data_IF_066912715362
#
_entry.id   IF_066912715362
#
_cell.length_a   1.000
_cell.length_b   1.000
_cell.length_c   1.000
_cell.angle_alpha   90.00
_cell.angle_beta   90.00
_cell.angle_gamma   90.00
#
_symmetry.space_group_name_H-M   'P 1'
#
loop_
_entity.id
_entity.type
_entity.pdbx_description
1 polymer ?
#
# COMPACT_ATOMS: atom_id res chain seq x y z
N UNK A 1 1.30 0.66 -10.89
CA UNK A 1 0.79 -0.07 -12.01
C UNK A 1 -0.29 -1.04 -10.83
N UNK A 2 -1.56 -0.72 -10.54
CA UNK A 2 -2.14 -2.07 -9.66
C UNK A 2 -2.56 -3.37 -10.28
N UNK A 3 -2.34 -4.56 -10.22
CA UNK A 3 -2.98 -5.44 -11.22
C UNK A 3 -4.52 -5.73 -10.47
N UNK A 4 -5.39 -5.90 -10.83
CA UNK A 4 -6.26 -6.33 -10.46
C UNK A 4 -6.82 -8.04 -9.74
N UNK A 5 -6.80 -8.04 -8.38
CA UNK A 5 -6.76 -9.70 -8.22
C UNK A 5 -6.15 -9.98 -6.36
N UNK A 6 -6.09 -10.94 -5.89
CA UNK A 6 -5.30 -10.63 -4.48
C UNK A 6 -4.11 -10.51 -4.15
N UNK A 7 -3.51 -10.48 -5.34
CA UNK A 7 -1.86 -10.63 -5.38
C UNK A 7 -1.57 -8.72 -5.98
N UNK A 8 -2.24 -7.78 -5.24
CA UNK A 8 -2.04 -6.26 -5.35
C UNK A 8 -1.27 -5.86 -4.53
N UNK A 9 -0.55 -5.17 -5.11
CA UNK A 9 0.04 -3.77 -4.10
C UNK A 9 -0.97 -2.86 -3.38
N UNK A 10 -0.61 -2.60 -2.09
CA UNK A 10 -1.22 -2.02 -0.92
C UNK A 10 -0.42 -0.99 -0.82
N UNK A 11 -0.04 0.53 -1.59
CA UNK A 11 0.42 1.38 -0.53
C UNK A 11 0.12 1.89 0.97
N UNK A 12 0.63 2.21 2.11
CA UNK A 12 0.66 2.25 3.31
C UNK A 12 0.26 4.28 3.22
N UNK A 13 -1.00 5.12 3.33
CA UNK A 13 -1.22 5.67 3.25
C UNK A 13 -0.18 6.44 3.72
N UNK A 14 -0.03 6.65 4.96
CA UNK A 14 0.98 7.85 5.54
C UNK A 14 2.49 7.78 5.11
N UNK A 15 2.92 6.85 4.19
CA UNK A 15 3.94 6.94 3.32
C UNK A 15 3.82 8.14 2.20
N UNK A 16 2.81 7.89 1.92
CA UNK A 16 2.44 8.90 0.61
C UNK A 16 2.44 10.42 1.09
N UNK A 17 3.11 11.18 -0.24
CA UNK A 17 2.82 12.96 -0.44
C UNK A 17 1.42 13.15 -0.68
N UNK A 18 1.00 12.38 -1.70
CA UNK A 18 -0.29 12.37 -2.48
C UNK A 18 -0.21 11.17 -2.91
N UNK A 19 -1.59 11.14 -3.65
CA UNK A 19 -2.41 10.33 -4.52
C UNK A 19 -2.90 10.94 -5.39
N UNK A 20 -2.75 10.50 -6.72
CA UNK A 20 -3.15 11.28 -8.06
C UNK A 20 -4.08 10.46 -8.21
N UNK A 21 -5.32 10.91 -8.95
CA UNK A 21 -6.49 10.24 -9.93
C UNK A 21 -6.06 10.48 -11.75
N UNK A 22 -5.53 9.72 -12.44
CA UNK A 22 -6.05 10.50 -13.79
C UNK A 22 -7.14 9.49 -14.64
N UNK A 23 -8.55 10.46 -14.98
CA UNK A 23 -9.35 9.86 -15.35
C UNK A 23 -9.27 9.77 -16.62
N UNK A 24 -9.76 8.28 -17.53
CA UNK A 24 -9.61 8.06 -18.82
C UNK A 24 -8.43 7.85 -19.38
N UNK A 25 -7.92 7.46 -20.67
CA UNK A 25 -6.47 6.66 -20.96
C UNK A 25 -5.40 7.55 -20.96
N UNK A 26 -5.07 6.89 -20.35
CA UNK A 26 -3.34 7.52 -19.34
C UNK A 26 -2.22 7.12 -19.93
N UNK A 27 -2.21 6.05 -20.82
CA UNK A 27 -1.00 5.18 -21.49
C UNK A 27 -0.20 5.64 -22.41
N UNK A 28 -0.24 6.79 -22.89
CA UNK A 28 0.37 7.21 -23.50
C UNK A 28 1.34 8.39 -22.29
N UNK A 29 1.14 8.75 -20.88
CA UNK A 29 2.12 9.28 -20.15
C UNK A 29 2.80 8.02 -19.26
N UNK A 30 1.69 6.93 -19.00
CA UNK A 30 2.53 6.24 -18.11
C UNK A 30 2.45 4.69 -18.10
N UNK A 31 2.47 4.56 -19.68
CA UNK A 31 2.74 3.04 -20.03
C UNK A 31 1.36 2.25 -19.71
N UNK A 32 1.23 1.37 -19.44
CA UNK A 32 0.36 0.31 -20.01
C UNK A 32 -0.56 0.58 -18.88
N UNK A 33 -2.21 0.96 -19.09
CA UNK A 33 -2.55 1.63 -18.21
C UNK A 33 -3.91 1.07 -18.74
N UNK A 34 -5.71 0.77 -17.54
CA UNK A 34 -6.20 0.58 -18.26
C UNK A 34 -7.19 1.64 -18.69
N UNK A 35 -8.34 1.76 -19.73
CA UNK A 35 -8.96 2.71 -20.46
C UNK A 35 -9.51 3.71 -19.46
N UNK A 36 -9.63 2.94 -18.41
CA UNK A 36 -11.00 3.95 -17.24
C UNK A 36 -10.19 4.62 -16.60
N UNK A 37 -8.55 4.73 -16.52
CA UNK A 37 -7.43 5.66 -15.74
C UNK A 37 -6.96 4.86 -15.16
N UNK A 38 -6.21 5.70 -14.36
CA UNK A 38 -5.04 5.02 -13.20
C UNK A 38 -5.27 5.79 -11.56
N UNK A 39 -4.77 5.46 -10.49
CA UNK A 39 -4.30 5.66 -9.60
C UNK A 39 -2.72 5.80 -9.30
N UNK A 40 -2.25 6.89 -9.20
CA UNK A 40 -0.93 7.25 -9.21
C UNK A 40 -0.39 7.57 -7.69
N UNK A 41 0.38 6.49 -6.57
CA UNK A 41 0.43 6.68 -5.40
C UNK A 41 2.02 7.44 -5.36
N UNK A 42 2.06 8.68 -4.95
CA UNK A 42 3.43 9.72 -5.13
C UNK A 42 4.13 9.06 -3.51
N UNK A 43 4.99 8.54 -3.23
CA UNK A 43 6.16 8.60 -2.10
C UNK A 43 6.66 9.39 -1.17
N UNK A 44 6.53 9.78 -0.09
CA UNK A 44 7.53 10.92 0.20
C UNK A 44 8.91 10.98 0.18
N UNK A 45 9.04 12.03 -0.50
CA UNK A 45 10.72 12.18 -0.48
C UNK A 45 11.66 13.08 0.29
N UNK A 46 12.59 12.87 0.28
CA UNK A 46 13.26 13.59 1.68
C UNK A 46 13.74 15.15 0.93
N UNK A 47 13.01 15.98 2.22
CA UNK A 47 13.23 17.57 2.29
C UNK A 47 14.57 18.37 2.32
N UNK A 48 14.44 19.60 1.82
CA UNK A 48 15.64 20.57 2.04
C UNK A 48 15.66 20.98 3.38
N UNK A 49 14.45 21.18 3.77
CA UNK A 49 14.58 21.70 5.45
C UNK A 49 14.33 20.40 6.40
N UNK A 50 14.54 21.01 7.77
CA UNK A 50 14.23 20.24 8.85
C UNK A 50 12.99 19.75 9.37
N UNK A 51 12.19 18.35 8.97
CA UNK A 51 10.75 18.55 9.96
C UNK A 51 10.77 16.99 10.03
N UNK A 52 9.49 16.90 11.35
CA UNK A 52 9.84 15.79 11.97
C UNK A 52 7.99 16.12 12.62
N UNK A 53 7.38 14.55 12.58
CA UNK A 53 6.25 14.44 13.13
C UNK A 53 5.79 13.12 13.88
N UNK A 54 5.36 12.81 15.12
CA UNK A 54 4.85 12.07 15.54
C UNK A 54 3.00 11.78 16.13
N UNK A 55 3.09 10.82 15.51
CA UNK A 55 1.29 10.41 15.39
C UNK A 55 0.73 9.40 16.03
N UNK A 56 -0.05 9.77 16.96
CA UNK A 56 -0.38 8.74 17.72
C UNK A 56 -2.14 8.59 17.63
N UNK A 57 -2.56 7.33 17.68
CA UNK A 57 -4.44 7.10 17.13
C UNK A 57 -4.64 6.23 18.39
N UNK A 58 -5.82 6.39 18.84
CA UNK A 58 -6.27 5.62 19.29
C UNK A 58 -7.95 5.73 19.03
N UNK A 59 -8.45 4.57 18.85
CA UNK A 59 -9.72 4.52 18.59
C UNK A 59 -10.62 3.22 18.77
N UNK A 60 -12.29 3.25 18.46
CA UNK A 60 -12.60 2.06 18.50
C UNK A 60 -11.95 0.90 17.98
N UNK A 61 -12.48 -0.70 18.97
CA UNK A 61 -12.00 -1.76 18.27
C UNK A 61 -10.48 -2.30 18.30
N UNK A 62 -10.07 -1.63 19.67
CA UNK A 62 -8.79 -1.62 19.92
C UNK A 62 -7.93 -1.27 19.19
N UNK A 63 -8.24 -0.22 18.56
CA UNK A 63 -7.31 1.04 17.08
C UNK A 63 -6.26 1.33 18.04
N UNK A 64 -5.14 1.30 17.70
CA UNK A 64 -3.79 1.79 18.59
C UNK A 64 -2.99 2.01 17.00
N UNK A 65 -2.77 3.14 16.53
CA UNK A 65 -1.38 3.74 15.35
C UNK A 65 -0.16 4.37 16.27
N UNK A 66 0.89 4.27 16.15
CA UNK A 66 1.67 5.23 15.85
C UNK A 66 2.78 5.22 14.81
N UNK A 67 3.06 6.53 14.25
CA UNK A 67 3.56 7.21 13.19
C UNK A 67 4.50 8.14 13.59
N UNK A 68 5.50 7.87 12.87
CA UNK A 68 6.98 9.02 12.28
C UNK A 68 7.41 9.07 11.23
N UNK A 69 7.70 10.42 11.53
CA UNK A 69 7.95 10.81 9.74
C UNK A 69 9.18 12.22 9.99
N UNK A 70 10.50 11.57 9.79
CA UNK A 70 11.60 12.98 10.23
C UNK A 70 12.42 12.66 8.69
N UNK A 71 12.64 14.50 8.79
CA UNK A 71 13.52 14.22 7.05
C UNK A 71 14.21 15.86 7.57
N UNK A 72 15.25 15.45 6.78
CA UNK A 72 16.01 16.71 6.31
C UNK A 72 17.47 16.67 5.81
N UNK A 73 18.20 17.64 5.69
CA UNK A 73 19.75 17.60 5.37
C UNK A 73 20.62 16.87 6.23
N UNK A 74 21.66 16.11 5.83
CA UNK A 74 22.66 15.47 6.57
C UNK A 74 24.06 16.81 6.32
N UNK A 75 24.31 16.96 7.41
CA UNK A 75 25.85 18.02 7.28
C UNK A 75 25.24 19.48 7.01
N UNK A 76 26.28 20.23 6.46
CA UNK A 76 26.27 21.61 6.32
C UNK A 76 25.58 22.00 4.89
N UNK A 77 26.14 21.27 3.92
CA UNK A 77 25.98 21.82 2.49
C UNK A 77 25.20 21.47 2.25
N UNK A 78 23.77 20.26 2.86
CA UNK A 78 22.67 19.83 2.36
C UNK A 78 22.56 18.92 0.91
N UNK A 79 23.72 19.19 0.51
CA UNK A 79 23.86 17.74 -0.59
C UNK A 79 23.18 16.13 -0.04
N UNK A 80 23.09 15.78 0.77
CA UNK A 80 22.57 14.86 1.00
C UNK A 80 21.69 15.13 2.21
N UNK A 81 20.58 14.46 1.68
CA UNK A 81 19.21 14.68 2.00
C UNK A 81 18.09 13.28 2.58
N UNK A 82 17.77 12.87 4.29
CA UNK A 82 17.10 11.71 4.57
C UNK A 82 16.02 11.97 4.48
N UNK A 83 14.90 10.75 4.06
CA UNK A 83 13.47 10.84 5.07
C UNK A 83 13.50 9.33 5.54
N UNK A 84 12.95 9.66 7.12
CA UNK A 84 12.64 8.09 7.24
C UNK A 84 10.95 8.45 7.83
N UNK A 85 10.25 7.38 7.54
CA UNK A 85 8.80 6.96 7.62
C UNK A 85 9.00 5.96 8.16
N UNK A 86 7.84 5.29 8.97
CA UNK A 86 7.30 4.24 9.94
C UNK A 86 5.90 4.58 10.47
N UNK A 87 5.35 3.18 10.53
CA UNK A 87 4.11 3.33 10.86
C UNK A 87 4.03 1.51 11.37
N UNK A 88 3.45 1.91 12.58
CA UNK A 88 2.68 0.22 13.04
C UNK A 88 1.43 0.93 13.78
N UNK A 89 0.91 -0.14 13.51
CA UNK A 89 -1.18 0.12 13.80
C UNK A 89 -1.60 -1.44 13.68
N UNK A 90 -2.50 -1.46 14.98
CA UNK A 90 -3.23 -2.56 15.14
C UNK A 90 -4.62 -1.99 15.44
N UNK A 91 -5.51 -3.06 14.97
CA UNK A 91 -7.16 -3.09 14.99
C UNK A 91 -7.57 -4.51 15.09
N UNK A 92 -8.80 -4.36 16.38
CA UNK A 92 -9.44 -5.51 15.78
C UNK A 92 -10.82 -4.73 14.72
N UNK A 93 -11.21 -6.38 13.64
CA UNK A 93 -12.48 -5.92 12.98
C UNK A 93 -13.46 -5.73 13.13
N UNK A 94 -14.42 -5.78 11.85
CA UNK A 94 -15.72 -5.76 12.27
C UNK A 94 -16.56 -6.90 12.61
N UNK A 95 -16.29 -7.93 12.11
CA UNK A 95 -16.55 -9.06 12.93
C UNK A 95 -15.95 -9.75 13.86
N UNK A 96 -16.45 -10.55 14.98
CA UNK A 96 -16.24 -11.09 16.35
C UNK A 96 -14.98 -12.52 15.36
N UNK A 97 -13.73 -12.12 16.27
CA UNK A 97 -11.93 -12.90 16.02
C UNK A 97 -11.61 -12.57 14.56
N UNK A 98 -11.86 -11.63 14.26
CA UNK A 98 -10.87 -10.72 13.04
C UNK A 98 -9.76 -9.53 13.98
N UNK A 99 -8.79 -9.16 13.49
CA UNK A 99 -7.83 -8.58 13.31
C UNK A 99 -7.01 -8.01 12.14
N UNK A 100 -6.30 -6.98 12.69
CA UNK A 100 -5.43 -6.70 11.76
C UNK A 100 -4.15 -5.66 12.02
N UNK A 101 -2.83 -6.29 11.89
CA UNK A 101 -1.24 -5.78 12.57
C UNK A 101 -0.86 -4.94 11.16
N UNK A 102 0.01 -3.60 11.35
CA UNK A 102 0.20 -3.56 10.24
C UNK A 102 2.07 -3.20 10.57
N UNK A 103 3.01 -3.14 10.35
CA UNK A 103 4.31 -2.78 10.40
C UNK A 103 4.84 -1.88 8.99
N UNK A 104 5.26 -0.70 8.77
CA UNK A 104 5.64 -0.14 7.57
C UNK A 104 7.06 0.51 7.58
N UNK A 105 7.89 0.50 7.16
CA UNK A 105 8.54 1.55 7.40
C UNK A 105 9.78 1.84 5.56
N UNK A 106 9.80 3.20 5.56
CA UNK A 106 10.15 3.77 3.78
C UNK A 106 10.95 4.87 4.47
N UNK A 107 12.64 3.86 4.45
CA UNK A 107 13.59 5.30 4.53
C UNK A 107 14.13 5.74 3.14
N UNK A 108 14.31 6.98 2.53
CA UNK A 108 14.83 7.44 1.26
C UNK A 108 16.12 8.39 1.97
N UNK A 109 17.12 8.57 0.79
CA UNK A 109 17.84 9.25 0.51
C UNK A 109 18.49 9.88 -0.76
N UNK A 110 18.17 11.13 -0.26
CA UNK A 110 18.81 12.06 -1.82
C UNK A 110 20.22 12.78 -1.82
N UNK A 111 21.00 12.56 -2.98
CA UNK A 111 21.90 13.00 -3.08
C UNK A 111 22.26 13.68 -4.46
N UNK A 112 22.46 15.09 -4.31
CA UNK A 112 23.20 15.73 -5.12
C UNK A 112 24.60 15.36 -5.48
N UNK A 113 24.93 14.70 -6.41
CA UNK A 113 26.14 14.44 -6.74
C UNK A 113 27.11 15.57 -7.76
N UNK A 114 26.37 16.40 -8.20
CA UNK A 114 26.81 17.66 -8.49
C UNK A 114 25.53 18.94 -8.81
N UNK A 115 25.94 20.21 -9.02
CA UNK A 115 24.62 21.00 -9.67
C UNK A 115 23.90 20.69 -10.44
N UNK A 116 23.98 19.79 -11.18
CA UNK A 116 23.58 19.12 -12.31
C UNK A 116 22.34 17.54 -12.27
N UNK A 117 23.17 17.25 -11.02
CA UNK A 117 22.83 15.63 -11.01
C UNK A 117 22.38 15.26 -9.45
N UNK A 118 21.26 15.09 -9.34
CA UNK A 118 20.65 14.36 -8.11
C UNK A 118 19.92 12.61 -8.12
N UNK A 119 20.51 12.51 -7.40
CA UNK A 119 19.78 10.67 -6.88
C UNK A 119 18.91 10.77 -5.68
N UNK A 120 17.67 10.15 -5.86
CA UNK A 120 17.39 9.87 -4.77
C UNK A 120 16.73 8.35 -4.78
N UNK A 121 17.64 7.77 -3.40
CA UNK A 121 17.17 6.49 -2.98
C UNK A 121 15.96 6.24 -2.20
N UNK A 122 15.12 5.18 -3.19
CA UNK A 122 13.76 4.70 -2.51
C UNK A 122 13.66 3.37 -1.53
N UNK A 123 13.48 3.39 -0.24
CA UNK A 123 13.25 1.93 -0.05
C UNK A 123 11.70 1.81 0.49
N UNK A 124 11.04 0.64 0.70
CA UNK A 124 9.91 0.49 1.68
C UNK A 124 9.54 -1.21 1.61
N UNK A 125 9.53 -1.69 3.44
CA UNK A 125 8.74 -2.49 3.59
C UNK A 125 7.35 -2.44 4.60
N UNK A 126 6.70 -3.28 3.59
CA UNK A 126 5.51 -3.30 4.74
C UNK A 126 5.23 -4.79 5.00
N UNK A 127 4.20 -5.25 6.01
CA UNK A 127 4.23 -6.22 6.40
C UNK A 127 2.51 -6.15 6.86
N UNK A 128 2.02 -6.89 6.81
CA UNK A 128 0.61 -7.33 7.08
C UNK A 128 0.33 -8.67 7.77
N UNK A 129 -0.33 -8.82 9.14
CA UNK A 129 -0.99 -10.07 9.12
C UNK A 129 -2.24 -9.65 9.95
N UNK A 130 -3.01 -10.48 9.54
CA UNK A 130 -4.78 -10.97 10.53
C UNK A 130 -5.50 -11.57 10.00
N UNK A 131 -6.59 -11.83 10.40
CA UNK A 131 -7.44 -12.86 10.21
C UNK A 131 -8.56 -11.96 9.24
N UNK A 132 -9.09 -12.68 7.33
CA UNK A 132 -9.80 -11.85 6.79
C UNK A 132 -11.01 -11.33 7.06
N UNK A 133 -11.14 -10.15 7.03
CA UNK A 133 -12.97 -10.07 6.88
C UNK A 133 -13.70 -10.56 5.92
N UNK A 134 -14.46 -11.82 6.23
CA UNK A 134 -15.52 -12.09 5.32
C UNK A 134 -16.82 -11.64 5.85
N UNK A 135 -17.48 -10.33 4.88
CA UNK A 135 -18.91 -9.92 5.39
C UNK A 135 -19.78 -10.43 5.30
N UNK A 136 -19.70 -11.69 3.71
CA UNK A 136 -20.97 -12.28 3.44
C UNK A 136 -21.50 -13.22 4.39
N UNK A 137 -22.57 -12.74 4.59
CA UNK A 137 -23.86 -13.93 5.51
C UNK A 137 -24.72 -14.74 4.39
N UNK A 138 -25.56 -15.48 4.81
CA UNK A 138 -26.29 -16.06 4.48
C UNK A 138 -27.93 -15.16 4.68
N UNK A 139 -29.15 -15.04 3.93
CA UNK A 139 -30.10 -14.31 3.95
C UNK A 139 -30.96 -15.26 5.21
N UNK A 140 -30.71 -16.20 5.21
CA UNK A 140 -31.14 -16.86 6.68
C UNK A 140 -30.67 -16.34 8.30
N UNK A 141 -31.78 -15.84 8.73
CA UNK A 141 -31.42 -15.32 9.99
C UNK A 141 -30.66 -13.77 10.03
N UNK A 142 -30.39 -13.03 8.76
CA UNK A 142 -30.51 -11.63 7.92
C UNK A 142 -31.47 -11.21 7.96
N UNK A 143 -31.60 -10.95 6.31
CA UNK A 143 -33.16 -10.85 5.40
C UNK A 143 -34.19 -11.59 5.81
N UNK A 144 -34.02 -13.21 5.84
CA UNK A 144 -34.88 -13.95 6.14
C UNK A 144 -35.27 -14.03 7.69
N UNK A 145 -36.49 -14.84 8.22
CA UNK A 145 -36.32 -14.64 9.46
C UNK A 145 -36.42 -16.41 9.70
N UNK A 146 -36.03 -16.60 10.69
CA UNK A 146 -35.74 -17.90 11.05
C UNK A 146 -36.50 -18.28 12.70
N UNK A 147 -36.97 -19.64 12.74
CA UNK A 147 -37.35 -20.01 13.84
C UNK A 147 -36.07 -19.56 15.58
N UNK A 148 -35.26 -19.35 15.13
CA UNK A 148 -34.12 -19.23 15.79
C UNK A 148 -33.77 -17.88 15.94
N UNK A 149 -34.24 -16.67 15.54
CA UNK A 149 -34.11 -15.57 15.65
C UNK A 149 -33.39 -15.34 14.68
N UNK A 150 -32.26 -13.96 14.81
CA UNK A 150 -31.08 -13.14 13.96
C UNK A 150 -30.39 -13.50 14.03
N UNK A 151 -29.43 -13.60 13.10
CA UNK A 151 -27.71 -13.66 13.71
C UNK A 151 -27.45 -12.36 13.91
N UNK A 152 -26.63 -12.32 15.34
CA UNK A 152 -25.75 -10.79 15.34
C UNK A 152 -25.25 -10.32 14.14
N UNK A 153 -25.15 -8.77 13.77
CA UNK A 153 -24.72 -8.95 12.67
C UNK A 153 -22.44 -8.40 13.00
N UNK A 154 -22.25 -9.07 14.11
CA UNK A 154 -20.97 -9.19 14.49
C UNK A 154 -20.43 -10.62 14.33
N UNK A 155 -21.35 -11.63 14.07
CA UNK A 155 -21.21 -13.30 13.94
C UNK A 155 -20.35 -13.60 12.90
N UNK A 156 -18.91 -13.77 13.12
CA UNK A 156 -17.71 -14.59 11.93
C UNK A 156 -17.93 -15.97 11.52
N UNK A 157 -18.49 -16.08 10.43
CA UNK A 157 -18.53 -17.29 9.79
C UNK A 157 -17.26 -17.96 9.48
N UNK A 158 -16.76 -17.13 9.39
CA UNK A 158 -15.18 -17.85 9.10
C UNK A 158 -14.70 -18.59 10.10
N UNK A 159 -13.56 -19.13 9.95
CA UNK A 159 -12.93 -20.06 10.83
C UNK A 159 -11.43 -19.40 11.40
N UNK A 160 -11.55 -18.39 12.70
CA UNK A 160 -10.50 -17.44 13.11
C UNK A 160 -9.26 -18.19 13.56
N UNK A 161 -9.38 -19.68 13.70
CA UNK A 161 -7.79 -20.47 14.06
C UNK A 161 -7.49 -21.17 13.21
N UNK A 162 -7.69 -21.28 11.19
CA UNK A 162 -7.68 -21.23 10.43
C UNK A 162 -7.36 -20.24 9.68
N UNK A 163 -7.86 -19.36 8.74
CA UNK A 163 -7.86 -18.16 8.18
C UNK A 163 -6.79 -17.18 8.66
N UNK A 164 -6.21 -16.55 7.79
CA UNK A 164 -5.01 -15.52 8.03
C UNK A 164 -4.78 -14.87 5.99
N UNK A 165 -4.37 -13.60 6.72
CA UNK A 165 -4.01 -12.91 5.60
C UNK A 165 -2.72 -12.21 5.77
N UNK A 166 -1.65 -12.63 5.55
CA UNK A 166 -0.47 -12.26 5.37
C UNK A 166 0.02 -11.93 4.15
N UNK A 167 0.71 -10.57 4.49
CA UNK A 167 1.31 -9.95 3.35
C UNK A 167 2.73 -9.71 3.77
N UNK A 168 3.82 -9.82 3.36
CA UNK A 168 5.12 -9.05 2.86
C UNK A 168 5.34 -8.30 1.51
N UNK A 169 5.41 -6.62 1.61
CA UNK A 169 5.53 -6.50 0.43
C UNK A 169 6.88 -5.59 0.61
N UNK A 170 8.23 -5.46 -0.39
CA UNK A 170 9.19 -4.06 -0.08
C UNK A 170 9.29 -3.73 -1.64
N UNK A 171 10.04 -2.85 -1.76
CA UNK A 171 10.34 -2.52 -2.71
C UNK A 171 11.94 -1.59 -2.39
N UNK A 172 12.25 -1.57 -3.71
CA UNK A 172 14.14 -0.77 -3.70
C UNK A 172 13.90 -0.38 -4.94
N UNK A 173 14.26 1.45 -5.25
CA UNK A 173 14.48 2.05 -6.87
C UNK A 173 15.60 3.20 -6.23
N UNK A 174 15.52 4.14 -7.21
CA UNK A 174 16.04 5.46 -7.77
C UNK A 174 15.32 6.04 -8.46
N UNK A 175 15.23 7.47 -8.23
CA UNK A 175 15.27 8.61 -9.18
C UNK A 175 16.59 9.34 -9.44
N UNK A 176 16.91 9.02 -10.75
CA UNK A 176 18.03 10.32 -11.48
C UNK A 176 17.42 11.85 -12.12
N UNK A 177 17.58 12.56 -12.06
CA UNK A 177 17.46 13.51 -12.19
C UNK A 177 19.01 14.19 -12.84
N UNK A 178 19.21 14.53 -14.63
CA UNK A 178 20.56 15.18 -14.61
C UNK A 178 19.95 16.15 -15.72
N UNK A 179 20.15 17.37 -15.86
CA UNK A 179 20.12 18.14 -16.43
C UNK A 179 21.77 18.41 -17.39
N UNK A 180 21.21 18.22 -18.39
CA UNK A 180 21.84 18.23 -19.99
C UNK A 180 22.49 19.81 -19.87
N UNK A 181 21.39 20.84 -20.20
CA UNK A 181 21.76 21.71 -20.57
C UNK A 181 20.35 22.75 -19.96
N UNK A 182 20.48 23.91 -19.84
CA UNK A 182 19.42 24.88 -19.54
C UNK A 182 17.87 24.47 -20.24
N UNK A 183 18.59 23.42 -21.46
CA UNK A 183 16.61 23.19 -22.43
C UNK A 183 16.48 22.13 -21.91
N UNK A 184 17.36 21.18 -21.81
CA UNK A 184 17.37 19.53 -21.86
C UNK A 184 17.78 18.71 -20.49
N UNK A 185 16.72 17.67 -19.47
CA UNK A 185 16.76 17.02 -18.79
C UNK A 185 16.23 15.52 -18.73
N UNK A 186 17.27 14.80 -18.44
CA UNK A 186 17.42 13.63 -18.47
C UNK A 186 16.90 12.63 -17.10
N UNK A 187 15.56 11.87 -17.04
CA UNK A 187 15.55 12.02 -15.97
C UNK A 187 14.63 10.11 -16.15
N UNK A 188 15.13 9.43 -15.26
CA UNK A 188 15.78 7.96 -14.85
C UNK A 188 15.23 7.57 -13.15
N UNK A 189 13.69 6.80 -13.99
CA UNK A 189 13.07 5.91 -12.56
C UNK A 189 13.44 4.60 -12.29
N UNK A 190 14.18 3.57 -11.56
CA UNK A 190 14.21 2.04 -11.29
C UNK A 190 13.28 1.66 -10.17
N UNK A 191 12.83 1.12 -10.47
CA UNK A 191 12.43 0.10 -9.36
C UNK A 191 11.74 -1.01 -9.44
N UNK A 192 12.55 -2.11 -8.46
CA UNK A 192 12.03 -3.15 -8.29
C UNK A 192 11.15 -3.69 -6.95
N UNK A 193 10.44 -4.44 -6.94
CA UNK A 193 9.15 -4.59 -5.99
C UNK A 193 8.91 -6.40 -5.58
N UNK A 194 8.60 -6.88 -4.67
CA UNK A 194 8.15 -8.06 -4.87
C UNK A 194 7.21 -8.25 -3.49
N UNK A 195 6.15 -9.25 -3.71
CA UNK A 195 5.26 -8.87 -2.86
C UNK A 195 5.17 -10.88 -2.43
N UNK A 196 4.79 -10.83 -1.51
CA UNK A 196 4.38 -12.45 -0.76
C UNK A 196 2.99 -12.53 -0.12
N UNK A 197 2.64 -13.01 -0.30
CA UNK A 197 1.12 -13.33 0.35
C UNK A 197 0.92 -14.73 0.45
N UNK A 198 0.27 -15.05 1.87
CA UNK A 198 -0.37 -16.05 2.38
C UNK A 198 -2.12 -15.97 2.62
N UNK A 199 -3.03 -16.16 2.26
CA UNK A 199 -4.35 -16.19 2.50
C UNK A 199 -5.27 -17.13 2.23
N UNK A 200 -5.82 -17.96 3.80
CA UNK A 200 -6.54 -18.60 4.27
C UNK A 200 -8.09 -18.15 4.09
N UNK A 201 -9.05 -18.18 3.64
CA UNK A 201 -10.01 -17.65 3.66
C UNK A 201 -11.44 -18.99 3.96
N UNK A 202 -12.04 -19.00 4.89
CA UNK A 202 -13.68 -20.01 5.12
C UNK A 202 -14.56 -18.71 4.88
N UNK A 203 -15.42 -19.28 4.27
CA UNK A 203 -16.71 -18.40 3.78
C UNK A 203 -17.92 -19.75 3.84
N UNK A 204 -18.85 -18.82 4.66
CA UNK A 204 -20.08 -19.64 4.28
C UNK A 204 -20.58 -19.34 3.06
N UNK A 205 -21.49 -20.26 2.35
CA UNK A 205 -22.20 -20.41 0.95
C UNK A 205 -23.56 -20.61 0.61
N UNK A 206 -23.76 -21.78 1.94
CA UNK A 206 -25.05 -22.65 1.81
C UNK A 206 -25.52 -22.82 3.32
N UNK A 207 -26.67 -22.94 3.44
CA UNK A 207 -27.39 -23.85 4.36
C UNK A 207 -27.71 -25.11 4.66
N UNK A 208 -27.03 -25.64 5.16
CA UNK A 208 -27.92 -27.36 4.96
C UNK A 208 -29.28 -27.40 5.96
N UNK A 209 -29.16 -26.40 6.86
CA UNK A 209 -30.17 -26.88 7.65
C UNK A 209 -30.52 -24.86 8.32
N UNK A 210 -31.49 -24.89 9.22
CA UNK A 210 -31.71 -23.53 9.40
C UNK A 210 -30.60 -23.05 10.75
N UNK A 211 -29.75 -23.66 10.99
CA UNK A 211 -28.73 -23.63 12.15
C UNK A 211 -27.39 -24.10 11.70
N UNK A 212 -26.92 -24.45 10.59
CA UNK A 212 -25.73 -25.25 10.03
C UNK A 212 -25.55 -24.65 8.34
N UNK A 213 -24.28 -24.21 8.50
CA UNK A 213 -24.05 -23.61 6.66
C UNK A 213 -22.87 -24.49 6.76
N UNK A 214 -22.85 -25.01 5.19
CA UNK A 214 -21.88 -25.23 4.57
C UNK A 214 -21.14 -24.52 3.98
N UNK A 215 -19.42 -24.74 4.53
CA UNK A 215 -18.64 -23.74 4.06
C UNK A 215 -17.54 -24.41 3.43
N UNK A 216 -16.89 -23.22 2.52
CA UNK A 216 -16.30 -23.67 1.62
C UNK A 216 -14.49 -23.14 2.40
N UNK A 217 -12.99 -23.27 1.44
CA UNK A 217 -11.79 -22.53 1.93
C UNK A 217 -11.26 -21.78 0.95
N UNK A 218 -10.84 -21.19 0.41
CA UNK A 218 -9.81 -20.64 -0.03
C UNK A 218 -8.24 -20.52 0.67
N UNK A 219 -7.40 -21.02 -0.31
CA UNK A 219 -5.92 -21.04 -0.15
C UNK A 219 -5.33 -20.56 -1.51
N UNK A 220 -4.18 -19.39 -0.95
CA UNK A 220 -3.61 -18.74 -1.72
C UNK A 220 -2.67 -18.33 -0.83
N UNK A 221 -1.36 -18.63 -1.63
CA UNK A 221 0.01 -18.82 -1.49
C UNK A 221 1.06 -18.22 -2.52
N UNK A 222 1.81 -17.22 -2.46
CA UNK A 222 2.94 -17.13 -3.77
C UNK A 222 3.44 -15.95 -4.02
N UNK A 223 3.71 -15.26 -4.64
CA UNK A 223 4.56 -14.16 -4.57
C UNK A 223 4.87 -14.00 -5.98
N UNK A 224 4.74 -12.14 -6.27
CA UNK A 224 5.03 -12.19 -7.46
C UNK A 224 6.43 -10.42 -7.12
N UNK A 225 7.21 -10.89 -8.26
CA UNK A 225 8.13 -10.07 -8.32
C UNK A 225 7.92 -8.39 -9.35
N UNK A 226 8.12 -7.84 -9.48
CA UNK A 226 8.15 -6.79 -10.53
C UNK A 226 9.62 -5.74 -11.02
N UNK A 227 9.83 -5.38 -12.15
CA UNK A 227 10.41 -4.74 -12.24
C UNK A 227 9.92 -3.48 -12.97
N UNK A 228 10.48 -2.16 -12.80
CA UNK A 228 9.70 -1.10 -13.84
C UNK A 228 10.94 0.05 -14.03
N UNK A 229 10.82 0.42 -14.89
CA UNK A 229 11.99 1.30 -16.05
C UNK A 229 11.16 2.11 -16.50
N UNK A 230 11.77 3.46 -16.06
CA UNK A 230 11.52 4.53 -17.24
C UNK A 230 12.25 5.47 -17.24
N UNK A 231 12.02 5.45 -18.16
CA UNK A 231 13.16 6.79 -19.00
C UNK A 231 12.58 7.81 -19.88
N UNK A 232 12.64 9.15 -19.35
CA UNK A 232 12.18 10.48 -20.05
C UNK A 232 13.07 11.89 -20.60
N UNK A 233 13.29 12.24 -21.50
CA UNK A 233 13.72 13.15 -21.90
C UNK A 233 12.81 14.17 -21.62
N UNK A 234 13.21 15.33 -20.90
CA UNK A 234 12.11 16.73 -20.66
C UNK A 234 12.65 17.79 -21.15
N UNK A 235 12.30 18.46 -22.24
CA UNK A 235 12.47 19.76 -22.78
C UNK A 235 12.17 21.30 -22.67
N UNK A 236 12.76 22.24 -22.37
CA UNK A 236 11.86 23.66 -21.92
C UNK A 236 13.03 24.26 -22.99
N UNK A 237 11.28 25.29 -23.85
CA UNK A 237 11.48 25.91 -24.98
C UNK A 237 10.82 27.51 -24.58
N UNK A 238 11.65 28.52 -24.43
CA UNK A 238 11.18 29.76 -24.82
C UNK A 238 10.27 30.11 -25.99
N UNK A 239 9.09 30.37 -26.41
CA UNK A 239 8.82 31.05 -28.01
C UNK A 239 8.58 32.12 -27.35
N UNK A 240 9.22 33.07 -28.70
CA UNK A 240 9.22 34.52 -28.60
C UNK A 240 7.82 34.71 -29.83
#
# INVERSE_FOLDING_TARGET
IYREGFYQWLPEPYGLERVEVFKGPSSILYGEAPPGGLINAVSKRPTETPQGEVNFQLGNRNHRQVGVDTSGPLGESGDVRYRLVGLYKERDGDLDHTDNERYYFAPSLAVDMSDDTTVTFLASVQKDDGVPVNPFKLPYGTVQDTPFGRVDPQTNLSEPGYDRDNRTQWALGYELRHDLNDTWRFEQDLRYSELDLELRSTYAFFMSDARRATRGHVYRDGSIDSWTVDNRMVGNWYTD
#
